data_IF_495745762460
#
_entry.id   IF_495745762460
#
_cell.length_a   1.000
_cell.length_b   1.000
_cell.length_c   1.000
_cell.angle_alpha   90.00
_cell.angle_beta   90.00
_cell.angle_gamma   90.00
#
_symmetry.space_group_name_H-M   'P 1'
#
loop_
_entity.id
_entity.type
_entity.pdbx_description
1 polymer ?
#
# COMPACT_ATOMS: atom_id res chain seq x y z
N UNK A 1 -66.32 49.18 -15.20
CA UNK A 1 -67.72 48.56 -13.92
C UNK A 1 -67.24 47.54 -13.24
N UNK A 2 -67.40 47.47 -12.11
CA UNK A 2 -67.35 46.51 -11.27
C UNK A 2 -66.08 45.47 -11.03
N UNK A 3 -65.43 45.78 -9.98
CA UNK A 3 -64.41 45.17 -8.91
C UNK A 3 -64.77 43.99 -8.29
N UNK A 4 -63.96 43.08 -8.76
CA UNK A 4 -64.56 41.40 -7.73
C UNK A 4 -62.97 41.08 -6.82
N UNK A 5 -63.25 41.42 -5.84
CA UNK A 5 -61.99 41.21 -4.77
C UNK A 5 -62.20 39.29 -4.34
N UNK A 6 -60.97 38.68 -5.00
CA UNK A 6 -61.47 37.16 -4.37
C UNK A 6 -60.05 37.09 -3.65
N UNK A 7 -60.21 36.53 -2.48
CA UNK A 7 -59.67 36.38 -1.23
C UNK A 7 -58.38 35.56 -1.13
N UNK A 8 -57.45 35.93 -0.69
CA UNK A 8 -56.00 34.50 -0.31
C UNK A 8 -56.54 34.04 0.99
N UNK A 9 -56.22 32.45 0.27
CA UNK A 9 -55.96 31.56 1.15
C UNK A 9 -55.28 31.82 2.20
N UNK A 10 -55.02 31.81 3.56
CA UNK A 10 -53.94 31.78 4.60
C UNK A 10 -53.47 30.21 4.05
N UNK A 11 -52.46 29.64 3.59
CA UNK A 11 -52.34 27.83 3.72
C UNK A 11 -50.66 27.91 4.49
N UNK A 12 -50.97 27.45 5.42
CA UNK A 12 -49.78 27.00 6.42
C UNK A 12 -48.57 26.73 5.82
N UNK A 13 -47.76 26.92 6.18
CA UNK A 13 -46.48 26.26 5.77
C UNK A 13 -46.31 25.46 7.16
N UNK A 14 -46.28 24.52 6.87
CA UNK A 14 -45.92 23.11 8.08
C UNK A 14 -44.59 22.53 6.72
N UNK A 15 -43.53 23.24 7.71
CA UNK A 15 -42.01 23.14 7.20
C UNK A 15 -41.89 21.48 7.92
N UNK A 16 -42.30 20.43 7.15
CA UNK A 16 -41.99 19.16 7.17
C UNK A 16 -40.04 19.27 7.27
N UNK A 17 -39.55 19.64 8.18
CA UNK A 17 -37.67 19.47 8.27
C UNK A 17 -37.26 17.95 7.97
N UNK A 18 -37.10 17.65 6.64
CA UNK A 18 -36.80 16.68 6.08
C UNK A 18 -34.74 16.82 6.59
N UNK A 19 -34.83 15.45 7.58
CA UNK A 19 -33.33 15.40 7.65
C UNK A 19 -32.73 14.96 6.76
N UNK A 20 -31.80 15.85 5.81
CA UNK A 20 -31.21 15.79 4.92
C UNK A 20 -30.24 15.14 5.44
N UNK A 21 -29.70 13.91 5.92
CA UNK A 21 -28.64 12.92 6.14
C UNK A 21 -27.50 13.29 5.39
N UNK A 22 -26.85 14.25 6.56
CA UNK A 22 -25.69 15.24 5.85
C UNK A 22 -24.90 14.05 4.94
N UNK A 23 -24.90 14.14 3.54
CA UNK A 23 -24.27 13.19 2.51
C UNK A 23 -22.72 13.24 2.86
N UNK A 24 -21.90 12.72 3.36
CA UNK A 24 -20.27 13.10 3.05
C UNK A 24 -19.93 13.21 2.07
N UNK A 25 -18.59 14.36 1.83
CA UNK A 25 -18.25 14.94 1.27
C UNK A 25 -16.98 13.56 0.20
N UNK A 26 -17.31 13.82 -0.95
CA UNK A 26 -16.08 12.87 -1.30
C UNK A 26 -14.43 12.68 -0.93
N UNK A 27 -14.02 13.75 -0.33
CA UNK A 27 -12.88 13.49 0.64
C UNK A 27 -13.13 12.66 1.81
N UNK A 28 -14.73 13.01 2.05
CA UNK A 28 -15.12 11.78 3.34
C UNK A 28 -14.70 10.32 3.20
N UNK A 29 -15.03 10.59 1.91
CA UNK A 29 -15.35 9.28 1.11
C UNK A 29 -14.05 8.36 0.91
N UNK A 30 -13.29 9.01 0.28
CA UNK A 30 -11.76 8.54 0.51
C UNK A 30 -11.00 8.40 1.21
N UNK A 31 -11.38 9.27 2.53
CA UNK A 31 -10.75 8.72 3.72
C UNK A 31 -11.22 7.37 4.17
N UNK A 32 -12.36 7.13 4.27
CA UNK A 32 -12.93 5.96 4.86
C UNK A 32 -12.52 4.94 4.09
N UNK A 33 -12.79 4.94 2.89
CA UNK A 33 -12.22 3.85 1.68
C UNK A 33 -10.72 3.40 1.94
N UNK A 34 -9.78 4.53 1.96
CA UNK A 34 -8.51 4.42 2.03
C UNK A 34 -8.29 4.21 3.09
N UNK A 35 -9.08 4.03 4.57
CA UNK A 35 -8.54 3.92 5.88
C UNK A 35 -9.22 2.49 6.11
N UNK A 36 -9.83 2.22 5.02
CA UNK A 36 -10.09 0.62 5.42
C UNK A 36 -9.06 -0.46 3.89
N UNK A 37 -8.69 0.18 3.05
CA UNK A 37 -7.83 -0.25 2.29
C UNK A 37 -6.32 -0.33 3.03
N UNK A 38 -5.49 0.46 3.50
CA UNK A 38 -4.75 1.00 4.37
C UNK A 38 -4.85 -0.14 5.86
N UNK A 39 -5.14 0.82 6.71
CA UNK A 39 -4.93 0.79 8.11
C UNK A 39 -6.14 -1.04 8.36
N UNK A 40 -7.31 -1.40 7.74
CA UNK A 40 -8.21 -2.31 7.62
C UNK A 40 -7.15 -3.46 7.15
N UNK A 41 -6.67 -3.12 5.96
CA UNK A 41 -5.73 -4.40 5.20
C UNK A 41 -4.99 -5.19 5.87
N UNK A 42 -3.57 -4.04 6.58
CA UNK A 42 -2.80 -4.29 7.15
C UNK A 42 -3.00 -4.52 8.67
N UNK A 43 -4.09 -4.27 9.55
CA UNK A 43 -4.68 -4.33 10.74
C UNK A 43 -5.09 -5.98 10.30
N UNK A 44 -6.30 -6.46 9.49
CA UNK A 44 -6.77 -7.71 9.26
C UNK A 44 -4.89 -8.84 9.03
N UNK A 45 -4.40 -8.45 8.46
CA UNK A 45 -3.05 -8.99 8.21
C UNK A 45 -2.46 -9.34 9.63
N UNK A 46 -2.24 -7.89 10.19
CA UNK A 46 -1.70 -8.26 11.89
C UNK A 46 -2.57 -9.57 12.93
N UNK A 47 -3.77 -9.24 13.00
CA UNK A 47 -4.83 -10.16 13.09
C UNK A 47 -4.57 -11.67 12.71
N UNK A 48 -4.34 -11.81 11.91
CA UNK A 48 -4.39 -13.58 10.64
C UNK A 48 -2.98 -13.57 11.74
N UNK A 49 -1.52 -13.09 11.28
CA UNK A 49 -0.19 -13.16 11.99
C UNK A 49 -0.55 -13.54 13.33
N UNK A 50 -0.85 -12.67 13.81
CA UNK A 50 -1.52 -12.44 15.77
C UNK A 50 -2.23 -13.86 16.39
N UNK A 51 -2.44 -14.93 14.84
CA UNK A 51 -3.32 -16.20 15.65
C UNK A 51 -2.82 -17.25 14.60
N UNK A 52 -1.71 -17.33 13.22
CA UNK A 52 -0.79 -17.87 13.06
C UNK A 52 -0.41 -18.25 14.24
N UNK A 53 0.44 -19.93 13.95
CA UNK A 53 1.47 -20.56 14.83
C UNK A 53 2.60 -20.07 14.23
N UNK A 54 3.46 -20.24 15.04
CA UNK A 54 5.27 -20.05 14.82
C UNK A 54 5.65 -20.81 13.57
N UNK A 55 5.09 -21.63 12.79
CA UNK A 55 5.86 -22.19 12.26
C UNK A 55 5.13 -22.07 10.52
N UNK A 56 4.31 -20.72 10.24
CA UNK A 56 3.67 -19.83 9.53
C UNK A 56 4.31 -19.76 7.99
N UNK A 57 5.93 -19.67 8.22
CA UNK A 57 7.36 -19.17 7.52
C UNK A 57 6.57 -19.40 5.92
N UNK A 58 6.71 -20.85 5.68
CA UNK A 58 6.17 -20.91 4.35
C UNK A 58 4.62 -20.22 3.89
N UNK A 59 4.17 -20.26 4.60
CA UNK A 59 2.72 -19.86 4.11
C UNK A 59 2.84 -17.80 4.14
N UNK A 60 3.42 -17.05 5.03
CA UNK A 60 4.05 -15.83 4.84
C UNK A 60 4.70 -15.87 3.37
N UNK A 61 5.54 -16.74 2.97
CA UNK A 61 6.65 -16.60 2.20
C UNK A 61 5.75 -16.57 0.72
N UNK A 62 4.74 -17.34 0.43
CA UNK A 62 3.71 -17.18 -0.33
C UNK A 62 2.82 -16.20 -0.58
N UNK A 63 2.46 -15.78 0.46
CA UNK A 63 1.37 -14.26 0.73
C UNK A 63 2.43 -13.03 -0.02
N UNK A 64 3.59 -12.80 0.75
CA UNK A 64 4.03 -12.14 0.25
C UNK A 64 4.91 -12.17 -1.37
N UNK A 65 4.80 -13.28 -1.57
CA UNK A 65 4.92 -13.44 -3.52
C UNK A 65 4.42 -12.94 -4.18
N UNK A 66 2.82 -13.65 -3.57
CA UNK A 66 1.40 -13.38 -4.10
C UNK A 66 1.23 -11.86 -4.31
N UNK A 67 1.41 -11.24 -3.27
CA UNK A 67 1.43 -9.77 -2.88
C UNK A 67 1.93 -9.26 -4.01
N UNK A 68 3.42 -9.11 -4.17
CA UNK A 68 4.60 -8.73 -5.08
C UNK A 68 3.79 -8.92 -6.45
N UNK A 69 2.99 -10.11 -6.54
CA UNK A 69 2.35 -10.34 -8.08
C UNK A 69 1.74 -9.37 -8.54
N UNK A 70 0.42 -8.93 -7.74
CA UNK A 70 -0.58 -8.30 -7.69
C UNK A 70 0.06 -7.14 -7.94
N UNK A 71 0.86 -6.51 -7.34
CA UNK A 71 1.73 -5.28 -7.21
C UNK A 71 1.98 -4.97 -8.90
N UNK A 72 2.42 -6.30 -8.92
CA UNK A 72 3.36 -6.06 -10.70
C UNK A 72 2.69 -5.85 -11.51
N UNK A 73 1.57 -6.63 -11.43
CA UNK A 73 0.30 -6.25 -12.54
C UNK A 73 -0.14 -5.23 -12.70
N UNK A 74 -0.59 -4.40 -10.88
CA UNK A 74 -1.26 -3.40 -11.17
C UNK A 74 0.01 -2.29 -12.06
N UNK A 75 1.24 -2.20 -11.76
CA UNK A 75 1.75 -1.38 -11.88
C UNK A 75 2.31 -0.86 -13.47
N UNK A 76 2.48 -2.33 -13.92
CA UNK A 76 2.58 -2.82 -15.21
C UNK A 76 1.16 -2.66 -16.25
N UNK A 77 0.17 -2.82 -15.95
CA UNK A 77 -1.31 -3.18 -17.02
C UNK A 77 -1.90 -1.96 -16.36
N UNK A 78 -1.66 -1.16 -14.50
CA UNK A 78 -3.09 -0.18 -14.75
C UNK A 78 -2.22 1.20 -14.79
N UNK A 79 -1.09 1.04 -13.30
CA UNK A 79 -0.50 2.53 -13.56
C UNK A 79 0.43 3.19 -14.64
N UNK A 80 1.07 2.13 -15.15
CA UNK A 80 2.17 2.62 -16.00
C UNK A 80 0.79 3.25 -17.87
N UNK A 81 0.17 2.33 -17.91
CA UNK A 81 -0.68 3.07 -19.18
C UNK A 81 -0.97 3.96 -18.93
N UNK A 82 -1.95 4.41 -17.27
CA UNK A 82 -2.42 5.32 -16.99
C UNK A 82 -2.24 6.71 -17.17
N UNK A 83 -0.78 6.58 -16.99
CA UNK A 83 0.63 8.08 -16.75
C UNK A 83 0.60 8.16 -17.99
N UNK A 84 0.68 7.12 -18.86
CA UNK A 84 0.87 7.37 -20.37
C UNK A 84 -0.42 7.86 -20.90
N UNK A 85 -1.38 7.77 -20.47
CA UNK A 85 -3.10 8.35 -20.97
C UNK A 85 -3.86 8.17 -20.01
N UNK A 86 -3.49 9.60 -19.25
CA UNK A 86 -4.45 10.10 -17.87
C UNK A 86 -5.27 10.46 -18.31
N UNK A 87 -7.01 10.36 -18.13
CA UNK A 87 -7.95 10.73 -17.62
C UNK A 87 -8.19 12.22 -18.41
N UNK A 88 -8.88 13.00 -19.27
CA UNK A 88 -8.68 14.37 -19.50
C UNK A 88 -7.51 14.79 -20.45
N UNK A 89 -6.48 13.88 -20.69
CA UNK A 89 -5.53 14.29 -21.79
C UNK A 89 -6.07 13.99 -23.11
N UNK A 90 -5.72 14.94 -24.21
CA UNK A 90 -6.11 15.38 -25.21
C UNK A 90 -4.78 14.11 -26.13
N UNK A 91 -3.87 14.52 -25.96
CA UNK A 91 -2.75 13.01 -25.98
C UNK A 91 -1.85 12.54 -25.56
N UNK A 92 -1.05 11.59 -25.68
CA UNK A 92 -0.71 10.71 -24.94
C UNK A 92 0.73 11.64 -24.49
N UNK A 93 1.15 10.92 -23.34
CA UNK A 93 2.26 12.08 -22.19
C UNK A 93 3.86 11.49 -22.67
N UNK A 94 4.28 12.76 -22.49
CA UNK A 94 5.88 12.18 -23.05
C UNK A 94 6.32 10.69 -22.36
N UNK A 95 6.84 10.45 -23.33
CA UNK A 95 7.61 9.10 -22.19
C UNK A 95 8.62 9.21 -21.44
N UNK A 96 9.55 10.40 -21.67
CA UNK A 96 10.44 10.97 -20.56
C UNK A 96 9.87 11.41 -19.27
N UNK A 97 8.52 12.18 -19.61
CA UNK A 97 8.34 12.66 -18.25
C UNK A 97 7.61 11.12 -17.20
N UNK A 98 7.10 9.90 -18.11
CA UNK A 98 6.55 8.81 -17.22
C UNK A 98 7.81 8.09 -16.90
N UNK A 99 9.06 8.15 -17.84
CA UNK A 99 10.05 7.61 -17.55
C UNK A 99 10.61 8.63 -16.04
N UNK A 100 11.15 9.55 -16.23
CA UNK A 100 10.87 10.08 -14.97
C UNK A 100 10.31 10.20 -13.71
N UNK A 101 8.98 10.00 -13.96
CA UNK A 101 8.58 10.04 -12.75
C UNK A 101 8.65 9.12 -12.49
N UNK A 102 8.63 7.67 -12.81
CA UNK A 102 8.69 6.16 -12.17
C UNK A 102 10.40 6.01 -11.94
N UNK A 103 11.34 6.94 -12.56
CA UNK A 103 13.10 6.79 -11.52
C UNK A 103 12.78 7.83 -10.49
N UNK A 104 12.26 8.45 -10.53
CA UNK A 104 12.04 9.81 -9.00
C UNK A 104 10.94 8.38 -7.87
N UNK A 105 9.97 8.30 -8.31
CA UNK A 105 9.02 6.66 -6.77
C UNK A 105 10.57 6.16 -6.90
N UNK A 106 10.96 5.70 -7.43
CA UNK A 106 11.59 4.42 -7.44
C UNK A 106 12.83 5.14 -6.21
N UNK A 107 13.77 5.79 -6.84
CA UNK A 107 14.51 6.42 -6.22
C UNK A 107 14.32 7.13 -5.01
N UNK A 108 13.10 7.62 -4.73
CA UNK A 108 13.12 8.29 -3.38
C UNK A 108 12.45 7.38 -2.27
N UNK A 109 12.10 6.09 -2.61
CA UNK A 109 11.87 4.77 -1.69
C UNK A 109 13.18 4.19 -1.54
N UNK A 110 13.67 4.03 -2.45
CA UNK A 110 14.98 3.41 -2.15
C UNK A 110 16.10 4.20 -1.17
N UNK A 111 16.16 4.99 -1.60
CA UNK A 111 16.49 6.55 -0.50
C UNK A 111 16.10 6.43 1.15
N UNK A 112 14.59 6.72 0.90
CA UNK A 112 14.49 6.57 2.01
C UNK A 112 14.58 5.27 3.11
N UNK A 113 14.30 4.41 2.30
CA UNK A 113 14.68 3.05 2.96
C UNK A 113 16.37 2.71 3.24
N UNK A 114 17.04 3.34 2.28
CA UNK A 114 18.42 3.20 3.05
C UNK A 114 18.94 4.19 4.11
N UNK A 115 17.73 5.39 3.99
CA UNK A 115 18.63 6.18 5.47
C UNK A 115 17.77 5.26 6.46
N UNK A 116 16.60 4.88 6.43
CA UNK A 116 15.87 3.91 7.46
C UNK A 116 17.25 2.91 8.09
N UNK A 117 17.31 1.76 7.34
CA UNK A 117 18.33 0.78 7.16
C UNK A 117 19.56 1.50 8.15
N UNK A 118 20.37 2.49 7.59
CA UNK A 118 21.78 3.23 7.89
C UNK A 118 21.42 3.68 9.69
N UNK A 119 20.05 4.27 9.75
CA UNK A 119 19.95 4.78 11.36
C UNK A 119 19.06 3.40 12.24
N UNK A 120 18.94 2.23 11.90
CA UNK A 120 19.02 1.24 12.51
C UNK A 120 19.62 -0.25 12.64
N UNK A 121 20.21 0.02 11.50
CA UNK A 121 20.96 -1.38 11.64
C UNK A 121 22.67 -1.10 11.62
N UNK A 122 23.48 -0.91 12.87
CA UNK A 122 25.29 0.05 12.87
C UNK A 122 25.78 -1.65 12.38
N UNK A 123 25.05 -2.58 12.46
CA UNK A 123 26.49 -3.97 12.42
C UNK A 123 26.61 -3.91 10.54
N UNK A 124 25.83 -3.26 9.59
CA UNK A 124 26.21 -3.06 8.11
C UNK A 124 27.58 -2.74 8.05
N UNK A 125 27.92 -1.48 8.60
CA UNK A 125 29.18 -0.65 8.39
C UNK A 125 30.63 -1.47 9.58
N UNK A 126 30.59 -2.93 9.98
CA UNK A 126 31.07 -3.37 10.68
C UNK A 126 32.30 -4.46 9.79
N UNK A 127 31.87 -4.55 8.85
CA UNK A 127 32.44 -6.12 8.16
C UNK A 127 33.05 -5.20 6.78
N UNK A 128 34.61 -5.23 7.46
CA UNK A 128 35.87 -4.96 6.39
C UNK A 128 36.70 -6.07 5.42
N UNK A 129 35.76 -7.04 5.05
CA UNK A 129 36.24 -8.33 4.83
C UNK A 129 35.41 -8.67 3.11
N UNK A 130 36.05 -8.39 2.10
CA UNK A 130 35.47 -8.56 0.91
C UNK A 130 35.25 -10.36 0.97
N UNK A 131 33.77 -10.93 1.40
CA UNK A 131 33.17 -11.76 1.25
C UNK A 131 32.35 -12.07 -0.41
N UNK A 132 32.83 -13.76 -1.29
CA UNK A 132 32.77 -13.84 -2.44
C UNK A 132 31.41 -13.92 -2.16
N UNK A 133 30.79 -13.49 -3.41
CA UNK A 133 29.62 -13.52 -4.38
C UNK A 133 28.38 -14.78 -3.25
N UNK A 134 29.19 -15.91 -2.90
CA UNK A 134 28.31 -16.69 -2.44
C UNK A 134 27.14 -16.09 -0.96
N UNK A 135 27.47 -15.36 -0.43
CA UNK A 135 26.61 -14.63 0.59
C UNK A 135 25.43 -13.38 -0.28
N UNK A 136 24.60 -14.34 -1.04
CA UNK A 136 23.30 -13.19 -1.22
C UNK A 136 22.68 -12.97 0.18
N UNK A 137 23.11 -12.99 1.30
CA UNK A 137 22.19 -12.68 2.46
C UNK A 137 22.53 -11.44 2.56
N UNK A 138 24.11 -10.85 2.24
CA UNK A 138 24.72 -9.68 2.64
C UNK A 138 23.66 -8.37 1.66
N UNK A 139 22.98 -8.62 0.56
CA UNK A 139 22.16 -7.75 -0.35
C UNK A 139 21.13 -7.38 -0.57
N UNK A 140 20.25 -7.93 1.09
CA UNK A 140 19.46 -8.00 0.97
C UNK A 140 18.80 -7.84 2.48
N UNK A 141 18.00 -6.77 2.83
CA UNK A 141 17.42 -6.08 4.39
C UNK A 141 16.92 -7.31 5.20
N UNK A 142 16.69 -7.91 4.81
CA UNK A 142 16.06 -9.60 5.08
C UNK A 142 17.46 -10.26 6.45
N UNK A 143 18.40 -9.94 6.49
CA UNK A 143 18.78 -10.46 7.57
C UNK A 143 17.88 -10.28 8.86
N UNK A 144 17.39 -9.30 9.20
CA UNK A 144 16.74 -9.48 10.31
C UNK A 144 15.51 -11.22 10.23
N UNK A 145 15.27 -11.31 9.43
CA UNK A 145 14.49 -12.79 9.67
C UNK A 145 15.09 -14.29 9.91
N UNK A 146 16.63 -14.46 9.19
CA UNK A 146 17.23 -15.46 9.22
C UNK A 146 17.97 -15.26 10.23
N UNK A 147 18.60 -14.75 10.86
CA UNK A 147 19.45 -14.70 12.40
C UNK A 147 19.15 -15.78 12.85
N UNK A 148 19.46 -17.12 13.12
CA UNK A 148 20.18 -17.77 13.64
C UNK A 148 18.74 -19.06 14.40
N UNK A 149 18.51 -20.15 14.00
CA UNK A 149 18.18 -21.28 14.23
C UNK A 149 18.22 -21.84 15.35
N UNK A 150 19.09 -20.81 16.54
CA UNK A 150 19.89 -20.95 17.77
C UNK A 150 18.82 -20.57 18.75
N UNK A 151 18.33 -21.35 19.96
CA UNK A 151 17.56 -21.50 20.77
C UNK A 151 17.74 -19.92 21.64
N UNK A 152 16.44 -19.60 22.30
CA UNK A 152 16.11 -18.59 23.65
C UNK A 152 17.43 -17.94 23.78
N UNK A 153 17.30 -16.97 23.28
CA UNK A 153 18.43 -16.00 24.20
C UNK A 153 17.36 -14.29 24.06
N UNK A 154 17.70 -13.78 25.18
CA UNK A 154 16.72 -12.23 25.12
C UNK A 154 17.21 -11.27 23.94
N UNK A 155 18.63 -11.65 23.79
CA UNK A 155 19.29 -10.74 22.77
C UNK A 155 18.58 -11.28 21.43
N UNK A 156 18.19 -12.00 20.86
CA UNK A 156 16.59 -12.61 19.80
C UNK A 156 15.72 -12.50 19.50
N UNK A 157 15.28 -11.99 21.33
CA UNK A 157 13.74 -10.78 21.08
C UNK A 157 14.16 -10.10 20.52
N UNK A 158 14.92 -9.27 21.30
CA UNK A 158 15.13 -7.82 20.94
C UNK A 158 15.70 -7.53 19.24
N UNK A 159 16.31 -8.24 18.46
CA UNK A 159 16.55 -8.51 17.29
C UNK A 159 15.19 -8.52 16.17
N UNK A 160 14.66 -9.64 16.86
CA UNK A 160 13.34 -9.59 16.14
C UNK A 160 11.82 -8.50 16.65
N UNK A 161 11.84 -7.90 17.73
CA UNK A 161 11.44 -6.55 17.82
C UNK A 161 12.01 -5.63 16.58
N UNK A 162 12.98 -5.24 16.45
CA UNK A 162 13.74 -4.16 16.12
C UNK A 162 12.98 -4.68 14.59
N UNK A 163 13.19 -5.57 13.82
CA UNK A 163 13.11 -6.05 12.53
C UNK A 163 11.37 -6.25 12.35
N UNK A 164 10.34 -6.50 13.49
CA UNK A 164 9.14 -6.07 13.03
C UNK A 164 9.06 -4.48 13.25
N UNK A 165 9.87 -3.90 13.76
CA UNK A 165 9.54 -2.23 13.50
C UNK A 165 9.81 -1.95 12.47
N UNK A 166 11.39 -2.14 12.33
CA UNK A 166 11.84 -1.73 10.95
C UNK A 166 10.88 -2.05 9.29
N UNK A 167 10.49 -3.13 9.34
CA UNK A 167 9.30 -3.71 8.38
C UNK A 167 8.03 -2.35 8.80
N UNK A 168 7.35 -2.14 10.07
CA UNK A 168 6.08 -1.14 10.37
C UNK A 168 7.05 -0.04 9.35
N UNK A 169 7.71 0.59 10.30
CA UNK A 169 8.28 1.78 9.00
C UNK A 169 8.23 1.61 7.70
N UNK A 170 8.88 0.30 7.11
CA UNK A 170 9.35 0.44 5.44
C UNK A 170 7.57 0.55 4.96
N UNK A 171 6.75 -0.36 5.58
CA UNK A 171 5.44 -0.40 4.99
C UNK A 171 4.80 0.72 4.86
N UNK A 172 4.96 1.54 6.36
CA UNK A 172 4.37 2.89 6.47
C UNK A 172 4.40 3.90 4.61
N UNK A 173 5.96 3.62 4.93
CA UNK A 173 6.63 4.35 3.72
C UNK A 173 6.03 4.01 2.27
N UNK A 174 5.19 2.70 1.83
CA UNK A 174 4.90 2.36 0.85
C UNK A 174 3.80 2.58 0.78
N UNK A 175 3.22 2.34 2.07
CA UNK A 175 1.38 2.43 2.13
C UNK A 175 0.96 4.34 1.57
N UNK A 176 2.01 4.77 1.50
CA UNK A 176 1.48 6.73 1.03
C UNK A 176 1.64 6.44 -0.84
N UNK A 177 2.67 5.84 -1.05
CA UNK A 177 2.02 5.86 -2.94
C UNK A 177 1.39 4.93 -2.92
N UNK A 178 0.91 3.86 -2.36
CA UNK A 178 -0.41 2.87 -2.65
C UNK A 178 -1.88 4.15 -2.47
N UNK A 179 -1.55 4.71 -1.28
CA UNK A 179 -2.73 5.54 -1.00
C UNK A 179 -2.65 6.41 -2.46
N UNK A 180 -1.34 7.18 -3.24
CA UNK A 180 -1.60 8.23 -4.07
C UNK A 180 -2.34 7.59 -5.13
N UNK A 181 -2.25 6.03 -5.59
CA UNK A 181 -3.02 5.37 -6.54
C UNK A 181 -4.49 5.42 -6.71
N UNK A 182 -4.93 4.84 -5.18
CA UNK A 182 -5.86 4.91 -4.95
C UNK A 182 -7.15 6.41 -5.16
N UNK A 183 -6.14 7.52 -4.64
CA UNK A 183 -6.58 8.62 -5.04
C UNK A 183 -6.42 9.20 -5.94
N UNK A 184 -5.15 9.18 -6.82
CA UNK A 184 -5.62 9.18 -8.22
C UNK A 184 -6.68 8.83 -9.46
N UNK A 185 -6.70 7.60 -8.86
CA UNK A 185 -7.86 6.48 -9.46
C UNK A 185 -9.10 7.12 -9.01
N UNK A 186 -9.41 7.85 -8.04
CA UNK A 186 -10.83 8.34 -7.58
C UNK A 186 -10.86 9.91 -8.40
N UNK A 187 -9.82 10.40 -8.87
CA UNK A 187 -10.24 11.73 -9.75
C UNK A 187 -9.88 11.68 -10.86
N UNK A 188 -9.91 10.93 -11.52
CA UNK A 188 -9.87 10.08 -12.77
C UNK A 188 -11.27 10.03 -12.89
N UNK A 189 -12.21 9.25 -11.83
CA UNK A 189 -13.36 8.61 -12.33
C UNK A 189 -14.38 9.72 -12.13
N UNK A 190 -14.13 11.35 -11.77
CA UNK A 190 -15.17 12.11 -12.02
C UNK A 190 -16.27 12.03 -11.11
N UNK A 191 -16.10 11.04 -9.63
CA UNK A 191 -16.42 11.08 -8.57
C UNK A 191 -17.69 10.16 -8.61
N UNK A 192 -17.16 9.14 -9.31
CA UNK A 192 -18.02 7.58 -8.88
C UNK A 192 -17.24 7.19 -7.64
N UNK A 193 -17.69 7.36 -6.83
CA UNK A 193 -17.34 6.61 -5.68
C UNK A 193 -17.71 4.81 -5.15
N UNK A 194 -18.59 4.73 -5.84
CA UNK A 194 -18.96 2.89 -5.74
C UNK A 194 -19.01 2.49 -6.53
N UNK A 195 -18.22 2.76 -7.88
CA UNK A 195 -18.34 1.12 -8.86
C UNK A 195 -17.59 1.92 -10.18
N UNK A 196 -16.52 2.69 -9.68
CA UNK A 196 -15.81 3.17 -10.82
C UNK A 196 -13.93 2.43 -10.09
N UNK A 197 -12.91 2.82 -11.16
CA UNK A 197 -11.84 2.04 -11.31
C UNK A 197 -11.27 2.68 -9.81
N UNK A 198 -11.26 3.23 -9.00
CA UNK A 198 -10.77 3.68 -7.65
C UNK A 198 -11.40 2.88 -6.48
N UNK A 199 -12.24 2.52 -6.35
CA UNK A 199 -13.13 1.69 -5.72
C UNK A 199 -12.10 0.09 -5.78
N UNK A 200 -12.33 -0.26 -7.00
CA UNK A 200 -11.36 -1.48 -7.65
C UNK A 200 -10.42 -1.49 -7.04
N UNK A 201 -9.58 -0.60 -7.18
CA UNK A 201 -7.89 -0.24 -6.80
C UNK A 201 -8.04 -0.58 -5.53
N UNK A 202 -9.18 -0.08 -4.78
CA UNK A 202 -8.76 0.47 -3.05
C UNK A 202 -9.54 -1.22 -2.89
N UNK A 203 -9.64 -1.96 -2.90
CA UNK A 203 -10.05 -3.09 -2.91
C UNK A 203 -9.36 -4.52 -3.30
N UNK A 204 -8.21 -4.24 -4.37
CA UNK A 204 -7.11 -4.81 -4.75
C UNK A 204 -5.99 -4.34 -3.51
N UNK A 205 -5.76 -2.83 -3.02
CA UNK A 205 -4.52 -2.87 -2.23
C UNK A 205 -5.23 -3.51 -0.54
N UNK A 206 -6.45 -2.94 -0.44
CA UNK A 206 -6.94 -3.78 0.33
C UNK A 206 -6.75 -5.23 1.12
N UNK A 207 -6.88 -5.64 0.10
CA UNK A 207 -6.33 -7.68 -0.08
C UNK A 207 -4.79 -7.73 -0.43
N UNK A 208 -3.84 -6.37 -0.77
CA UNK A 208 -2.69 -7.01 -0.61
C UNK A 208 -1.88 -6.63 0.32
N UNK A 209 -2.26 -6.07 0.98
CA UNK A 209 -2.08 -5.13 2.41
C UNK A 209 -2.02 -6.17 3.78
N UNK A 210 -2.92 -7.47 3.78
CA UNK A 210 -3.11 -8.72 4.41
C UNK A 210 -1.76 -8.91 4.75
N UNK A 211 -0.82 -9.71 3.49
CA UNK A 211 -0.07 -10.18 3.51
C UNK A 211 0.81 -9.07 4.10
N UNK A 212 0.76 -7.88 3.78
CA UNK A 212 1.85 -7.23 4.18
C UNK A 212 2.11 -7.14 6.04
N UNK A 213 0.79 -6.86 6.62
CA UNK A 213 0.35 -6.86 7.89
C UNK A 213 1.23 -8.34 8.57
N UNK A 214 0.78 -9.17 7.84
CA UNK A 214 1.33 -10.63 8.58
C UNK A 214 3.04 -10.13 8.83
N UNK A 215 3.46 -9.64 7.38
CA UNK A 215 5.38 -9.94 7.45
C UNK A 215 5.49 -8.80 8.49
N UNK A 216 4.87 -7.85 8.96
CA UNK A 216 4.93 -6.83 10.07
C UNK A 216 4.79 -7.54 11.49
N UNK A 217 3.74 -8.13 11.86
CA UNK A 217 3.21 -8.64 12.79
C UNK A 217 3.62 -10.02 13.84
N UNK A 218 4.17 -11.20 12.81
CA UNK A 218 4.49 -12.40 12.92
C UNK A 218 6.17 -11.72 13.36
N UNK A 219 7.52 -11.00 13.49
CA UNK A 219 8.69 -10.71 14.02
C UNK A 219 7.94 -10.00 14.93
N UNK A 220 7.04 -8.80 15.00
CA UNK A 220 6.61 -8.33 16.61
C UNK A 220 6.22 -9.47 17.65
N UNK A 221 5.81 -10.11 17.62
CA UNK A 221 4.81 -10.74 18.32
C UNK A 221 6.28 -12.13 18.46
N UNK A 222 6.82 -12.33 17.92
CA UNK A 222 8.40 -13.41 17.94
C UNK A 222 8.77 -12.41 18.83
N UNK A 223 9.20 -11.45 18.59
CA UNK A 223 10.06 -10.47 19.70
C UNK A 223 9.62 -9.80 21.16
N UNK A 224 8.29 -10.54 21.15
CA UNK A 224 8.21 -10.45 22.69
C UNK A 224 6.81 -9.52 22.63
N UNK A 225 6.53 -9.13 21.35
CA UNK A 225 5.46 -7.90 21.64
C UNK A 225 4.08 -8.64 21.79
N UNK A 226 3.04 -7.63 22.82
CA UNK A 226 1.77 -8.44 22.98
C UNK A 226 1.19 -8.60 21.23
N UNK A 227 0.27 -9.50 21.18
CA UNK A 227 -0.44 -9.58 20.04
C UNK A 227 -1.28 -8.36 19.80
N UNK A 228 -1.62 -7.82 20.58
CA UNK A 228 -2.68 -6.76 20.36
C UNK A 228 -1.99 -5.42 20.33
N UNK A 229 -0.89 -5.01 21.08
CA UNK A 229 0.13 -4.40 20.55
C UNK A 229 0.74 -4.61 19.09
N UNK A 230 1.22 -5.46 18.67
CA UNK A 230 1.89 -5.89 17.55
C UNK A 230 0.61 -5.81 16.43
N UNK A 231 -0.72 -5.95 16.47
CA UNK A 231 -2.04 -5.71 16.00
C UNK A 231 -2.05 -4.16 15.21
N UNK A 232 -1.86 -3.57 16.77
CA UNK A 232 -1.96 -2.01 16.30
C UNK A 232 -0.90 -1.36 16.35
N UNK A 233 0.48 -1.52 16.07
CA UNK A 233 1.56 -1.00 15.41
C UNK A 233 1.42 -1.50 13.76
N UNK A 234 1.02 -2.33 13.57
CA UNK A 234 0.32 -3.10 12.02
C UNK A 234 -0.56 -2.19 11.51
N UNK A 235 -1.71 -2.18 11.94
CA UNK A 235 -2.53 -1.25 11.38
C UNK A 235 -2.61 0.09 11.27
N UNK A 236 -1.36 0.57 12.54
CA UNK A 236 -1.17 2.07 12.05
C UNK A 236 -0.08 2.53 10.90
N UNK A 237 0.60 1.23 10.73
CA UNK A 237 1.51 1.18 9.16
C UNK A 237 0.75 1.19 7.84
N UNK A 238 -0.49 1.27 8.06
CA UNK A 238 -1.34 1.07 7.05
C UNK A 238 -2.33 2.66 7.51
N UNK A 239 -1.71 3.75 8.11
CA UNK A 239 -2.23 4.86 7.82
C UNK A 239 -1.66 6.14 6.91
N UNK A 240 -0.42 5.48 6.49
CA UNK A 240 -0.36 6.70 5.28
C UNK A 240 -0.91 6.75 3.65
N UNK A 241 -1.65 5.41 3.92
CA UNK A 241 -2.32 5.45 2.73
C UNK A 241 -3.81 6.51 2.63
N UNK A 242 -3.81 7.29 3.76
CA UNK A 242 -5.20 7.80 3.60
C UNK A 242 -4.41 9.28 3.19
N UNK A 243 -3.28 9.53 3.70
CA UNK A 243 -2.38 10.85 3.06
C UNK A 243 -1.71 10.87 2.21
N UNK A 244 -1.22 9.76 1.45
CA UNK A 244 -1.08 9.21 -0.19
C UNK A 244 -2.56 9.83 -1.21
N UNK A 245 -3.40 8.92 -0.67
CA UNK A 245 -4.41 9.77 -1.08
C UNK A 245 -5.31 10.60 -1.16
N UNK A 246 -5.08 11.41 -0.58
CA UNK A 246 -5.36 12.87 -0.39
C UNK A 246 -4.63 13.39 -0.97
N UNK A 247 -3.26 13.43 -1.24
CA UNK A 247 -2.20 13.84 -2.52
C UNK A 247 -2.34 14.02 -3.52
N UNK A 248 -2.94 11.75 -4.11
CA UNK A 248 -3.03 11.75 -5.43
C UNK A 248 -4.22 12.18 -5.62
N UNK A 249 -5.34 12.07 -5.18
CA UNK A 249 -6.19 12.83 -5.57
C UNK A 249 -6.51 14.77 -5.79
N UNK A 250 -5.77 15.26 -5.29
CA UNK A 250 -5.92 16.98 -5.12
C UNK A 250 -4.81 16.75 -6.39
N UNK A 251 -3.72 16.58 -6.55
CA UNK A 251 -2.82 16.51 -7.99
C UNK A 251 -3.54 15.62 -9.10
N UNK A 252 -4.10 14.98 -8.49
CA UNK A 252 -5.34 14.28 -10.13
C UNK A 252 -6.33 15.70 -10.47
N UNK A 253 -6.80 16.33 -9.69
CA UNK A 253 -7.70 17.09 -10.00
C UNK A 253 -7.35 18.26 -10.59
N UNK A 254 -6.03 18.49 -10.46
CA UNK A 254 -5.09 20.01 -10.73
C UNK A 254 -5.38 19.69 -12.64
N UNK A 255 -4.53 18.72 -13.00
CA UNK A 255 -4.52 18.62 -14.50
C UNK A 255 -3.86 17.01 -14.80
N UNK A 256 -3.94 16.62 -16.37
CA UNK A 256 -3.96 15.44 -16.46
C UNK A 256 -2.09 15.50 -16.25
N UNK A 257 -1.48 16.55 -16.38
CA UNK A 257 -0.11 16.44 -16.47
C UNK A 257 0.39 16.08 -15.16
N UNK A 258 -0.08 16.34 -13.59
CA UNK A 258 -0.12 15.75 -13.00
C UNK A 258 -0.78 14.50 -12.41
N UNK A 259 -1.84 14.39 -12.56
CA UNK A 259 -2.22 12.64 -12.90
C UNK A 259 -1.60 12.03 -12.95
N UNK A 260 -0.43 12.61 -14.66
CA UNK A 260 0.74 10.77 -15.03
C UNK A 260 1.71 11.22 -13.98
N UNK A 261 2.05 12.23 -13.81
CA UNK A 261 3.15 12.82 -12.37
C UNK A 261 3.04 11.53 -11.48
N UNK A 262 1.78 11.66 -10.90
CA UNK A 262 1.40 11.34 -9.97
C UNK A 262 0.90 9.57 -10.26
N UNK A 263 0.66 9.45 -11.16
CA UNK A 263 0.87 7.81 -11.06
C UNK A 263 2.09 7.00 -11.49
N UNK A 264 2.69 7.92 -12.32
CA UNK A 264 4.08 6.98 -12.92
C UNK A 264 4.89 7.37 -11.56
N UNK A 265 4.66 8.25 -11.00
CA UNK A 265 5.69 8.17 -9.13
C UNK A 265 5.44 6.91 -8.63
N UNK A 266 3.87 6.76 -8.23
CA UNK A 266 3.83 5.90 -7.31
C UNK A 266 3.93 4.39 -8.01
N UNK A 267 3.97 4.31 -9.46
CA UNK A 267 4.59 3.20 -10.14
C UNK A 267 5.62 2.62 -9.37
N UNK A 268 6.92 3.83 -9.48
CA UNK A 268 8.27 3.60 -9.87
C UNK A 268 8.54 3.13 -7.97
N UNK A 269 7.59 4.09 -7.30
CA UNK A 269 7.34 3.32 -5.93
C UNK A 269 7.54 2.22 -5.37
N UNK A 270 6.07 1.83 -6.06
CA UNK A 270 5.93 -0.04 -5.55
C UNK A 270 6.47 -0.89 -6.68
N UNK A 271 7.17 -0.57 -7.60
CA UNK A 271 8.73 -1.53 -8.35
C UNK A 271 9.11 -1.73 -7.03
N UNK A 272 9.76 -0.30 -6.74
CA UNK A 272 11.10 -0.87 -5.74
C UNK A 272 10.33 -1.70 -4.75
N UNK A 273 9.27 -1.46 -3.80
CA UNK A 273 8.71 -2.32 -2.83
C UNK A 273 8.63 -3.71 -3.62
N UNK A 274 8.26 -4.13 -4.94
CA UNK A 274 8.32 -5.46 -5.18
C UNK A 274 9.66 -5.99 -5.35
N UNK A 275 10.44 -5.04 -5.82
CA UNK A 275 11.86 -6.12 -6.51
C UNK A 275 13.16 -5.72 -5.18
N UNK A 276 12.58 -4.43 -4.57
CA UNK A 276 13.68 -4.18 -3.20
C UNK A 276 13.16 -4.99 -2.16
N UNK A 277 12.00 -5.17 -1.30
CA UNK A 277 11.28 -6.07 -0.49
C UNK A 277 10.75 -7.17 -0.79
N UNK A 278 9.71 -7.18 -0.90
CA UNK A 278 8.58 -8.27 -0.99
C UNK A 278 8.79 -9.57 -2.00
N UNK A 279 9.20 -9.59 -2.92
CA UNK A 279 10.22 -10.86 -3.46
C UNK A 279 11.07 -11.09 -2.73
N UNK A 280 12.32 -10.23 -2.38
CA UNK A 280 13.56 -10.88 -1.82
C UNK A 280 13.31 -11.53 -0.65
N UNK A 281 12.30 -10.69 -0.12
CA UNK A 281 11.94 -11.76 1.42
C UNK A 281 11.13 -12.81 1.43
N UNK A 282 10.12 -12.73 0.64
CA UNK A 282 9.66 -13.97 -0.39
C UNK A 282 10.48 -15.60 -0.09
N UNK A 283 11.60 -15.16 -1.03
CA UNK A 283 12.20 -15.94 -1.50
C UNK A 283 13.78 -16.44 -0.70
N UNK A 284 13.76 -15.67 0.60
CA UNK A 284 14.40 -16.08 1.54
C UNK A 284 13.95 -16.59 2.89
N UNK A 285 12.73 -15.93 2.95
CA UNK A 285 11.92 -17.19 4.12
C UNK A 285 11.77 -18.26 3.78
N UNK A 286 11.26 -18.82 2.07
CA UNK A 286 11.73 -20.02 1.59
C UNK A 286 12.41 -20.23 0.37
N UNK A 287 13.52 -20.83 0.46
CA UNK A 287 14.59 -21.05 -0.79
C UNK A 287 13.99 -21.98 -1.16
N UNK A 288 12.86 -21.73 -2.21
CA UNK A 288 11.82 -23.11 -3.05
C UNK A 288 11.73 -22.31 -4.01
N UNK A 289 11.00 -23.26 -5.40
CA UNK A 289 10.55 -22.43 -6.49
C UNK A 289 9.19 -22.13 -6.19
N UNK A 290 8.52 -22.63 -5.43
CA UNK A 290 7.16 -21.94 -4.97
C UNK A 290 7.01 -20.52 -4.48
N UNK A 291 7.75 -19.54 -4.16
CA UNK A 291 7.46 -18.01 -3.84
C UNK A 291 7.57 -17.47 -5.56
N UNK A 292 8.62 -18.33 -6.29
CA UNK A 292 8.32 -17.53 -7.98
C UNK A 292 6.90 -17.61 -8.55
N UNK A 293 6.47 -19.01 -8.69
CA UNK A 293 5.32 -19.96 -9.00
C UNK A 293 3.74 -18.97 -8.17
N UNK A 294 4.22 -18.74 -7.05
CA UNK A 294 2.87 -17.67 -6.74
C UNK A 294 3.08 -16.41 -6.84
N UNK A 295 4.31 -16.02 -7.12
CA UNK A 295 4.37 -14.35 -7.73
C UNK A 295 3.21 -14.47 -8.95
N UNK A 296 3.66 -15.79 -10.22
CA UNK A 296 3.09 -15.85 -11.48
C UNK A 296 1.25 -15.58 -11.09
N UNK A 297 1.00 -16.82 -9.96
CA UNK A 297 -0.14 -16.63 -9.95
C UNK A 297 -1.07 -15.09 -9.43
N UNK A 298 -0.73 -14.16 -8.05
CA UNK A 298 -0.50 -13.29 -7.89
C UNK A 298 -0.74 -11.94 -9.52
N UNK A 299 0.18 -12.09 -10.39
CA UNK A 299 0.49 -11.38 -11.32
C UNK A 299 -0.64 -11.41 -12.38
N UNK A 300 -0.78 -13.14 -12.60
CA UNK A 300 -2.83 -13.16 -13.12
C UNK A 300 -3.79 -12.60 -12.44
N UNK A 301 -3.98 -13.07 -11.29
CA UNK A 301 -4.93 -12.34 -10.45
C UNK A 301 -5.16 -11.01 -10.66
N UNK A 302 -3.76 -9.99 -10.37
CA UNK A 302 -3.86 -9.14 -10.04
C UNK A 302 -4.09 -8.55 -11.49
N UNK A 303 -3.82 -9.01 -13.18
CA UNK A 303 -3.95 -8.59 -14.76
C UNK A 303 -5.78 -8.67 -14.29
N UNK A 304 -6.10 -9.49 -14.23
CA UNK A 304 -7.92 -10.39 -13.85
C UNK A 304 -8.21 -8.91 -13.36
N UNK A 305 -8.18 -8.54 -12.20
CA UNK A 305 -8.86 -7.25 -11.36
C UNK A 305 -8.36 -6.23 -11.86
N UNK A 306 -7.01 -5.84 -12.25
CA UNK A 306 -7.42 -4.65 -13.71
C UNK A 306 -8.63 -4.20 -14.60
N UNK A 307 -8.26 -5.61 -15.24
CA UNK A 307 -9.25 -5.72 -16.26
C UNK A 307 -10.84 -6.15 -16.18
N UNK A 308 -11.69 -6.33 -14.74
CA UNK A 308 -13.12 -6.56 -14.55
C UNK A 308 -13.38 -5.19 -13.88
#
# INVERSE_FOLDING_TARGET
MLITAGKLPLGSTAQTGKREGRKMSVFGWIIVITALAGVGGTGLGGLIGAVLRRDSSKVVSLLLAFAGGVMMAVVCFDLIPGAFYPDGATEEMSLWLVVGGVLLGYGLIYLLNFLIDRSTNPEVHSHSHPRTADDLDELIHSDHYMVHKNRRSPRRNYELFIAGLVMACAIALHNMPEGMVIGASFAGDAGNLTGGAGLIIAVVIGLHNIPEGMAVSVPLISGGTSKWAAVGITALSGAPTIIGALIGYSLGLLSPLWLSLSLSFAGGAMLYVVFGELLPEAFLIWKSKAPAAMTLVGTLVGLILVHV
#
